data_IF_476603242068
#
_entry.id   IF_476603242068
#
_cell.length_a   1.000
_cell.length_b   1.000
_cell.length_c   1.000
_cell.angle_alpha   90.00
_cell.angle_beta   90.00
_cell.angle_gamma   90.00
#
_symmetry.space_group_name_H-M   'P 1'
#
loop_
_entity.id
_entity.type
_entity.pdbx_description
1 polymer ?
#
# COMPACT_ATOMS: atom_id res chain seq x y z
N UNK A 1 -32.26 49.68 -31.96
CA UNK A 1 -30.99 49.00 -31.44
C UNK A 1 -30.89 47.57 -31.15
N UNK A 2 -30.24 46.47 -31.96
CA UNK A 2 -31.17 45.38 -30.52
C UNK A 2 -29.32 44.92 -30.34
N UNK A 3 -29.34 44.97 -28.92
CA UNK A 3 -28.13 44.31 -28.12
C UNK A 3 -28.09 42.96 -28.13
N UNK A 4 -26.87 42.58 -29.42
CA UNK A 4 -26.70 41.67 -29.35
C UNK A 4 -26.13 40.73 -27.57
N UNK A 5 -26.30 39.41 -27.55
CA UNK A 5 -26.36 38.62 -26.54
C UNK A 5 -24.48 38.58 -26.91
N UNK A 6 -23.36 38.97 -26.25
CA UNK A 6 -22.34 38.54 -26.11
C UNK A 6 -21.97 37.30 -25.67
N UNK A 7 -21.45 36.27 -26.85
CA UNK A 7 -21.31 35.05 -26.29
C UNK A 7 -19.85 35.09 -25.12
N UNK A 8 -20.22 34.96 -23.75
CA UNK A 8 -18.89 34.63 -22.89
C UNK A 8 -18.27 33.37 -23.20
N UNK A 9 -17.24 33.56 -24.44
CA UNK A 9 -16.11 32.04 -24.83
C UNK A 9 -15.53 31.93 -23.36
N UNK A 10 -15.59 31.71 -22.06
CA UNK A 10 -14.93 31.01 -21.11
C UNK A 10 -15.42 29.99 -20.69
N UNK A 11 -15.00 28.68 -20.46
CA UNK A 11 -15.50 27.11 -19.86
C UNK A 11 -16.35 27.63 -18.47
N UNK A 12 -17.00 27.39 -18.16
CA UNK A 12 -17.84 27.79 -17.09
C UNK A 12 -16.91 27.39 -15.78
N UNK A 13 -16.69 28.41 -14.74
CA UNK A 13 -16.14 27.82 -13.81
C UNK A 13 -16.66 27.04 -12.61
N UNK A 14 -16.09 25.93 -12.19
CA UNK A 14 -16.87 25.09 -11.48
C UNK A 14 -17.57 25.21 -9.97
N UNK A 15 -16.66 26.83 -9.63
CA UNK A 15 -17.16 27.67 -8.76
C UNK A 15 -18.60 28.44 -8.67
N UNK A 16 -19.04 28.78 -9.90
CA UNK A 16 -20.13 29.71 -10.59
C UNK A 16 -21.29 28.29 -10.70
N UNK A 17 -21.03 27.00 -11.04
CA UNK A 17 -21.79 25.87 -11.07
C UNK A 17 -22.55 25.47 -10.12
N UNK A 18 -21.46 25.25 -8.89
CA UNK A 18 -21.92 25.34 -7.37
C UNK A 18 -22.62 26.06 -7.20
N UNK A 19 -22.51 27.53 -7.33
CA UNK A 19 -23.65 28.52 -6.39
C UNK A 19 -24.82 28.55 -7.61
N UNK A 20 -24.74 28.32 -8.36
CA UNK A 20 -26.36 28.27 -9.73
C UNK A 20 -27.02 27.01 -9.13
N UNK A 21 -26.57 26.18 -8.75
CA UNK A 21 -27.12 24.57 -8.34
C UNK A 21 -27.57 25.02 -7.14
N UNK A 22 -26.78 25.61 -6.34
CA UNK A 22 -27.80 26.15 -4.67
C UNK A 22 -28.62 26.55 -5.02
N UNK A 23 -28.27 27.63 -5.69
CA UNK A 23 -29.67 28.78 -6.01
C UNK A 23 -31.02 28.24 -6.47
N UNK A 24 -30.83 27.13 -7.19
CA UNK A 24 -31.65 26.13 -8.19
C UNK A 24 -32.66 25.06 -6.99
N UNK A 25 -31.44 24.95 -6.09
CA UNK A 25 -32.26 23.62 -4.74
C UNK A 25 -32.92 24.35 -4.12
N UNK A 26 -32.86 25.57 -4.32
CA UNK A 26 -33.47 26.71 -2.66
C UNK A 26 -34.84 27.34 -3.09
N UNK A 27 -34.77 27.26 -4.42
CA UNK A 27 -36.60 27.30 -4.90
C UNK A 27 -37.51 25.82 -5.23
N UNK A 28 -37.15 24.47 -4.85
CA UNK A 28 -37.68 23.42 -5.02
C UNK A 28 -38.11 22.85 -3.94
N UNK A 29 -39.36 22.65 -3.21
CA UNK A 29 -40.11 22.26 -2.19
C UNK A 29 -39.50 20.76 -1.67
N UNK A 30 -37.97 20.62 -1.67
CA UNK A 30 -37.70 19.68 -0.87
C UNK A 30 -37.80 19.30 0.24
N UNK A 31 -37.74 18.55 1.04
CA UNK A 31 -38.15 18.32 2.83
C UNK A 31 -36.85 19.01 3.24
N UNK A 32 -37.03 19.75 4.31
CA UNK A 32 -36.19 20.42 4.98
C UNK A 32 -34.60 19.99 5.62
N UNK A 33 -34.64 18.98 5.54
CA UNK A 33 -33.28 18.07 5.89
C UNK A 33 -32.99 17.40 5.01
N UNK A 34 -33.35 17.43 3.92
CA UNK A 34 -32.68 16.89 2.56
C UNK A 34 -31.80 18.02 2.23
N UNK A 35 -32.22 19.41 2.24
CA UNK A 35 -31.64 20.74 2.18
C UNK A 35 -30.41 21.38 2.99
N UNK A 36 -30.81 20.59 4.61
CA UNK A 36 -29.39 20.68 4.82
C UNK A 36 -28.25 19.69 4.87
N UNK A 37 -28.26 18.93 4.54
CA UNK A 37 -27.82 17.47 3.70
C UNK A 37 -26.79 18.04 2.23
N UNK A 38 -27.29 17.93 1.65
CA UNK A 38 -26.77 19.36 0.26
C UNK A 38 -26.58 20.69 0.48
N UNK A 39 -26.59 21.30 1.44
CA UNK A 39 -26.14 22.74 1.97
C UNK A 39 -24.38 22.20 2.29
N UNK A 40 -24.48 21.03 3.63
CA UNK A 40 -23.19 20.59 3.84
C UNK A 40 -22.28 20.03 2.82
N UNK A 41 -22.61 18.90 2.07
CA UNK A 41 -22.04 18.47 0.99
C UNK A 41 -21.52 19.77 0.34
N UNK A 42 -22.83 20.37 -0.42
CA UNK A 42 -21.53 21.88 -1.55
C UNK A 42 -21.02 22.73 -0.71
N UNK A 43 -20.90 22.79 0.59
CA UNK A 43 -20.53 23.78 1.65
C UNK A 43 -18.63 22.88 1.58
N UNK A 44 -18.28 22.03 1.81
CA UNK A 44 -17.79 20.65 1.88
C UNK A 44 -17.01 21.09 0.27
N UNK A 45 -17.59 21.17 -0.38
CA UNK A 45 -16.92 20.96 -1.70
C UNK A 45 -16.52 22.20 -2.17
N UNK A 46 -17.20 22.77 -2.11
CA UNK A 46 -16.97 24.46 -2.04
C UNK A 46 -15.26 24.65 -1.04
N UNK A 47 -15.35 24.24 -0.18
CA UNK A 47 -14.22 24.55 0.70
C UNK A 47 -12.57 23.69 0.01
N UNK A 48 -13.46 22.35 -0.32
CA UNK A 48 -12.18 21.92 -1.27
C UNK A 48 -11.58 22.27 -2.22
N UNK A 49 -12.82 22.65 -3.30
CA UNK A 49 -12.07 23.29 -4.37
C UNK A 49 -11.44 24.95 -4.43
N UNK A 50 -12.01 25.74 -3.04
CA UNK A 50 -11.06 26.63 -2.44
C UNK A 50 -9.79 26.62 -2.04
N UNK A 51 -9.71 25.62 -0.91
CA UNK A 51 -8.60 25.48 -0.42
C UNK A 51 -7.21 24.33 -1.56
N UNK A 52 -8.06 23.80 -2.51
CA UNK A 52 -6.99 23.58 -3.07
C UNK A 52 -6.86 23.87 -4.90
N UNK A 53 -7.41 25.86 -4.88
CA UNK A 53 -7.52 26.65 -5.69
C UNK A 53 -7.77 26.07 -7.29
N UNK A 54 -9.23 25.17 -6.76
CA UNK A 54 -9.54 24.68 -8.06
C UNK A 54 -10.88 25.40 -8.82
N UNK A 55 -10.26 25.77 -9.94
CA UNK A 55 -12.04 27.17 -10.53
C UNK A 55 -12.08 26.27 -11.51
N UNK A 56 -11.41 25.11 -12.69
CA UNK A 56 -12.07 25.12 -13.46
C UNK A 56 -12.10 23.50 -13.35
N UNK A 57 -12.92 22.48 -14.44
CA UNK A 57 -13.11 21.50 -14.31
C UNK A 57 -12.07 20.09 -14.83
N UNK A 58 -11.35 20.93 -15.83
CA UNK A 58 -9.77 20.36 -16.01
C UNK A 58 -9.03 20.27 -14.41
N UNK A 59 -9.37 21.06 -14.20
CA UNK A 59 -8.11 21.36 -12.91
C UNK A 59 -8.23 20.57 -11.47
N UNK A 60 -9.37 20.06 -11.28
CA UNK A 60 -10.10 19.46 -11.07
C UNK A 60 -9.84 18.13 -11.28
N UNK A 61 -10.03 17.23 -12.29
CA UNK A 61 -9.53 15.80 -13.03
C UNK A 61 -8.68 15.84 -12.82
N UNK A 62 -7.28 16.67 -13.42
CA UNK A 62 -5.92 16.81 -12.72
C UNK A 62 -5.86 16.42 -11.68
N UNK A 63 -6.21 16.70 -10.80
CA UNK A 63 -6.28 16.73 -9.47
C UNK A 63 -6.41 15.57 -8.95
N UNK A 64 -7.54 14.76 -9.39
CA UNK A 64 -7.92 13.11 -9.15
C UNK A 64 -7.00 12.60 -9.81
N UNK A 65 -6.20 12.44 -10.90
CA UNK A 65 -5.68 12.13 -11.90
C UNK A 65 -4.34 11.72 -10.47
N UNK A 66 -3.88 12.87 -10.50
CA UNK A 66 -2.33 12.97 -9.39
C UNK A 66 -3.21 12.14 -8.24
N UNK A 67 -4.28 12.53 -7.32
CA UNK A 67 -4.26 11.47 -6.22
C UNK A 67 -4.74 10.43 -6.32
N UNK A 68 -5.19 9.92 -7.35
CA UNK A 68 -5.41 8.18 -8.04
C UNK A 68 -3.71 8.01 -8.37
N UNK A 69 -2.95 8.01 -9.40
CA UNK A 69 -1.67 7.92 -9.16
C UNK A 69 -0.70 7.47 -8.00
N UNK A 70 -1.52 8.72 -7.43
CA UNK A 70 -0.02 8.44 -5.85
C UNK A 70 -0.67 7.49 -4.98
N UNK A 71 -1.69 7.19 -5.05
CA UNK A 71 -2.29 5.99 -4.40
C UNK A 71 -2.06 4.62 -4.64
N UNK A 72 -2.21 4.84 -6.27
CA UNK A 72 -1.62 3.57 -6.74
C UNK A 72 -0.74 3.12 -6.87
N UNK A 73 0.42 4.13 -6.58
CA UNK A 73 2.27 4.20 -6.44
C UNK A 73 2.71 3.38 -4.88
N UNK A 74 1.51 4.31 -4.17
CA UNK A 74 1.62 3.96 -2.76
C UNK A 74 0.92 2.55 -2.57
N UNK A 75 0.00 1.72 -2.74
CA UNK A 75 -0.53 0.44 -3.00
C UNK A 75 0.61 -0.44 -3.75
N UNK A 76 1.70 -0.41 -4.63
CA UNK A 76 2.87 -1.16 -5.48
C UNK A 76 3.33 -1.37 -4.72
N UNK A 77 4.10 0.08 -3.97
CA UNK A 77 5.21 0.15 -2.81
C UNK A 77 5.08 -0.88 -1.67
N UNK A 78 4.12 -0.39 -1.25
CA UNK A 78 3.26 -1.56 0.15
C UNK A 78 3.23 -3.21 -0.10
N UNK A 79 2.74 -3.21 -1.59
CA UNK A 79 2.42 -4.72 -1.87
C UNK A 79 4.25 -5.25 -1.53
N UNK A 80 4.91 -4.39 -2.70
CA UNK A 80 6.01 -4.83 -2.92
C UNK A 80 7.29 -5.28 -1.71
N UNK A 81 7.01 -4.06 -0.51
CA UNK A 81 7.89 -4.40 0.96
C UNK A 81 7.02 -5.69 1.55
N UNK A 82 5.69 -6.15 1.56
CA UNK A 82 5.03 -7.40 1.86
C UNK A 82 5.81 -8.39 1.34
N UNK A 83 5.77 -8.17 0.36
CA UNK A 83 6.18 -9.70 -0.56
C UNK A 83 7.91 -9.65 0.19
N UNK A 84 8.71 -8.25 0.42
CA UNK A 84 10.08 -8.56 0.51
C UNK A 84 10.17 -8.79 1.83
N UNK A 85 9.43 -8.35 3.27
CA UNK A 85 9.31 -8.92 4.09
C UNK A 85 9.43 -10.54 4.46
N UNK A 86 8.01 -11.14 3.73
CA UNK A 86 7.71 -12.61 3.58
C UNK A 86 8.93 -13.19 3.23
N UNK A 87 9.38 -12.83 2.25
CA UNK A 87 10.83 -13.40 1.64
C UNK A 87 12.27 -13.40 2.76
N UNK A 88 12.31 -12.41 3.26
CA UNK A 88 13.53 -12.28 4.85
C UNK A 88 13.04 -13.09 5.82
N UNK A 89 11.32 -13.23 5.84
CA UNK A 89 10.79 -14.09 7.35
C UNK A 89 11.53 -15.40 6.53
N UNK A 90 11.08 -16.09 5.79
CA UNK A 90 11.14 -17.32 4.92
C UNK A 90 13.11 -17.79 5.35
N UNK A 91 13.42 -16.52 4.67
CA UNK A 91 15.44 -16.65 4.13
C UNK A 91 15.82 -17.13 6.16
N UNK A 92 15.38 -16.32 7.00
CA UNK A 92 15.71 -15.99 8.66
C UNK A 92 15.17 -17.70 9.15
N UNK A 93 13.96 -18.15 8.49
CA UNK A 93 13.56 -19.85 9.75
C UNK A 93 14.64 -20.66 8.44
N UNK A 94 14.74 -20.98 7.52
CA UNK A 94 15.38 -21.43 6.71
C UNK A 94 17.51 -21.75 7.27
N UNK A 95 17.60 -20.20 7.25
CA UNK A 95 18.93 -19.89 8.00
C UNK A 95 19.70 -20.37 8.98
N UNK A 96 18.52 -20.32 10.25
CA UNK A 96 18.21 -20.47 11.08
C UNK A 96 18.22 -22.13 11.51
N UNK A 97 17.14 -22.91 10.88
CA UNK A 97 17.13 -24.26 10.70
C UNK A 97 18.21 -24.89 10.21
N UNK A 98 18.93 -24.75 9.11
CA UNK A 98 20.26 -24.67 8.68
C UNK A 98 21.69 -24.85 9.81
N UNK A 99 21.47 -23.70 10.07
CA UNK A 99 22.98 -23.47 11.29
C UNK A 99 22.58 -24.18 12.47
N UNK A 100 21.55 -24.56 13.04
CA UNK A 100 21.16 -24.98 13.88
C UNK A 100 21.64 -26.63 14.13
N UNK A 101 20.66 -27.13 12.94
CA UNK A 101 20.85 -28.68 12.71
C UNK A 101 22.28 -29.07 11.49
N UNK A 102 22.99 -27.64 11.55
CA UNK A 102 24.09 -28.58 10.81
C UNK A 102 24.69 -29.36 11.37
N UNK A 103 25.43 -29.24 13.07
CA UNK A 103 26.29 -29.98 13.46
C UNK A 103 25.77 -31.33 13.79
N UNK A 104 24.75 -31.65 13.62
CA UNK A 104 24.09 -32.91 13.81
C UNK A 104 23.98 -33.38 12.80
N UNK A 105 24.02 -33.10 11.14
CA UNK A 105 24.00 -33.40 10.15
C UNK A 105 25.43 -33.87 9.73
N UNK A 106 26.76 -32.90 10.19
CA UNK A 106 27.97 -33.37 9.85
C UNK A 106 28.18 -34.79 10.68
N UNK A 107 27.91 -34.87 12.01
CA UNK A 107 27.96 -35.95 12.84
C UNK A 107 27.34 -36.97 12.21
N UNK A 108 26.54 -37.26 11.42
CA UNK A 108 25.76 -38.23 10.87
C UNK A 108 26.28 -38.61 9.30
N UNK A 109 27.29 -37.61 8.75
CA UNK A 109 28.28 -37.85 7.70
C UNK A 109 29.25 -38.94 8.06
N UNK A 110 29.67 -38.50 9.43
CA UNK A 110 30.87 -39.30 10.09
C UNK A 110 30.99 -40.38 10.02
N UNK A 111 29.32 -40.46 11.01
CA UNK A 111 28.87 -41.34 11.80
C UNK A 111 28.88 -43.34 11.08
N UNK A 112 30.20 -44.34 11.42
CA UNK A 112 30.14 -45.65 10.93
C UNK A 112 28.41 -46.08 10.73
N UNK A 113 28.02 -46.25 11.77
CA UNK A 113 26.61 -46.68 12.11
C UNK A 113 25.57 -45.46 11.61
N UNK A 114 24.83 -45.12 9.96
CA UNK A 114 24.40 -44.21 9.84
C UNK A 114 22.72 -44.82 10.56
N UNK A 115 22.45 -45.99 10.44
CA UNK A 115 20.79 -46.76 10.76
C UNK A 115 20.59 -46.17 12.82
N UNK A 116 21.70 -46.26 13.12
CA UNK A 116 21.44 -45.92 14.74
C UNK A 116 21.74 -45.02 14.78
N UNK A 117 22.07 -43.90 13.98
CA UNK A 117 22.39 -42.10 14.09
C UNK A 117 21.00 -41.56 13.99
N UNK A 118 20.15 -42.58 12.85
CA UNK A 118 19.28 -41.86 12.17
C UNK A 118 18.20 -41.95 13.46
N UNK A 119 17.96 -43.27 14.27
CA UNK A 119 17.21 -43.28 15.01
C UNK A 119 17.00 -42.50 16.01
N UNK A 120 17.78 -42.15 16.19
CA UNK A 120 17.82 -41.42 17.30
C UNK A 120 17.86 -39.39 17.12
N UNK A 121 18.31 -39.13 15.61
CA UNK A 121 18.50 -37.65 15.49
C UNK A 121 17.70 -37.87 14.00
N UNK A 122 16.51 -38.52 13.73
CA UNK A 122 15.72 -38.57 11.98
C UNK A 122 15.42 -37.17 11.91
N UNK A 123 14.51 -36.45 12.99
CA UNK A 123 14.06 -35.30 13.04
C UNK A 123 14.81 -33.84 12.18
N UNK A 124 16.43 -34.06 13.31
CA UNK A 124 17.03 -32.88 12.58
C UNK A 124 17.77 -33.02 11.55
N UNK A 125 17.61 -34.23 11.30
CA UNK A 125 18.89 -34.35 9.90
C UNK A 125 17.52 -34.22 8.58
N UNK A 126 16.19 -34.20 8.72
CA UNK A 126 15.41 -33.80 8.04
C UNK A 126 14.86 -32.71 7.83
N UNK A 127 15.19 -31.99 8.97
CA UNK A 127 14.93 -29.98 9.63
C UNK A 127 15.99 -29.73 8.55
N UNK A 128 17.51 -30.16 8.62
CA UNK A 128 18.88 -29.70 7.89
C UNK A 128 18.21 -29.61 6.38
N UNK A 129 18.09 -31.20 6.00
CA UNK A 129 17.82 -31.37 4.56
C UNK A 129 16.71 -30.30 4.24
N UNK A 130 15.53 -30.19 4.54
CA UNK A 130 14.19 -29.42 4.55
C UNK A 130 14.95 -28.11 3.93
N UNK A 131 15.80 -27.59 5.25
CA UNK A 131 16.41 -26.08 4.88
C UNK A 131 17.53 -26.00 4.06
N UNK A 132 18.55 -26.94 3.44
CA UNK A 132 19.21 -26.56 2.64
C UNK A 132 19.02 -26.82 1.52
N UNK A 133 17.77 -27.81 1.23
CA UNK A 133 17.09 -27.99 0.20
C UNK A 133 16.06 -26.58 -0.21
N UNK A 134 15.39 -25.98 0.74
CA UNK A 134 14.97 -24.60 0.58
C UNK A 134 15.83 -23.29 0.41
N UNK A 135 16.39 -23.21 0.98
CA UNK A 135 18.00 -22.80 0.51
C UNK A 135 18.22 -22.35 -1.02
N UNK A 136 19.05 -23.62 -1.42
CA UNK A 136 19.21 -23.86 -2.90
C UNK A 136 18.06 -23.46 -3.88
N UNK A 137 16.76 -23.83 -3.63
CA UNK A 137 15.75 -23.41 -4.88
C UNK A 137 15.44 -22.43 -4.29
N UNK A 138 16.07 -21.13 -3.30
CA UNK A 138 15.92 -19.60 -2.98
C UNK A 138 16.97 -19.07 -4.04
N UNK A 139 17.83 -20.06 -4.31
CA UNK A 139 19.43 -19.43 -5.05
C UNK A 139 20.18 -18.94 -4.25
N UNK A 140 20.16 -19.29 -2.82
CA UNK A 140 21.28 -19.19 -1.88
C UNK A 140 22.61 -19.53 -2.10
N UNK A 141 23.26 -19.13 -2.90
CA UNK A 141 24.87 -19.37 -2.67
C UNK A 141 26.06 -19.56 -1.23
N UNK A 142 25.06 -18.14 -1.02
CA UNK A 142 26.44 -18.06 0.90
C UNK A 142 25.39 -17.88 1.50
N UNK A 143 25.53 -18.08 2.74
CA UNK A 143 24.32 -17.83 3.90
C UNK A 143 24.42 -16.56 4.30
N UNK A 144 23.30 -16.06 4.29
CA UNK A 144 23.38 -14.36 4.88
C UNK A 144 23.59 -14.13 6.10
N UNK A 145 23.88 -13.03 6.57
CA UNK A 145 23.75 -12.56 8.15
C UNK A 145 22.12 -12.27 8.85
N UNK A 146 21.88 -13.55 9.47
CA UNK A 146 20.25 -13.17 9.92
C UNK A 146 20.07 -11.65 10.54
N UNK A 147 21.46 -11.13 11.18
CA UNK A 147 21.59 -9.79 12.13
C UNK A 147 20.76 -8.61 10.95
N UNK A 148 21.83 -8.84 9.71
CA UNK A 148 21.43 -7.78 8.54
C UNK A 148 20.06 -7.94 8.13
N UNK A 149 19.51 -9.20 7.51
CA UNK A 149 18.24 -9.68 7.44
C UNK A 149 17.41 -9.37 8.60
N UNK A 150 17.25 -9.21 9.62
CA UNK A 150 16.22 -8.97 10.52
C UNK A 150 16.66 -6.59 10.82
N UNK A 151 17.35 -6.44 10.72
CA UNK A 151 17.49 -4.52 10.34
C UNK A 151 17.12 -4.37 9.31
N UNK A 152 17.01 -5.42 7.70
CA UNK A 152 16.34 -4.99 6.42
C UNK A 152 14.76 -4.78 6.61
N UNK A 153 14.26 -6.68 7.47
CA UNK A 153 12.88 -6.32 7.69
C UNK A 153 12.55 -5.43 8.87
N UNK A 154 13.21 -4.94 9.55
CA UNK A 154 12.70 -3.82 10.53
C UNK A 154 12.54 -2.50 9.78
N UNK A 155 13.13 -2.44 9.05
CA UNK A 155 13.37 -1.15 8.10
C UNK A 155 12.02 -1.11 7.16
N UNK A 156 11.97 -2.14 6.38
CA UNK A 156 10.99 -2.12 5.41
C UNK A 156 9.85 -2.14 6.39
N UNK A 157 9.50 -2.70 6.84
CA UNK A 157 8.46 -2.41 8.33
C UNK A 157 7.76 -1.06 8.49
N UNK A 158 8.96 -0.48 8.88
CA UNK A 158 8.67 0.66 9.25
C UNK A 158 8.28 1.99 8.27
N UNK A 159 9.01 1.44 7.02
CA UNK A 159 8.74 2.19 5.52
C UNK A 159 7.54 2.02 5.25
N UNK A 160 6.43 0.74 5.21
CA UNK A 160 5.25 -0.11 4.94
C UNK A 160 4.49 0.73 6.02
N UNK A 161 4.51 1.28 7.80
CA UNK A 161 3.57 1.33 7.58
C UNK A 161 3.51 3.71 7.78
N UNK A 162 4.86 4.02 7.38
CA UNK A 162 4.55 5.10 6.63
C UNK A 162 3.83 5.38 5.64
N UNK A 163 3.88 4.82 5.27
CA UNK A 163 3.82 4.58 3.52
C UNK A 163 1.96 4.17 3.69
N UNK A 164 1.62 3.04 4.32
CA UNK A 164 0.55 2.86 4.62
C UNK A 164 -0.75 4.46 5.26
N UNK A 165 -0.01 4.66 6.63
CA UNK A 165 -0.78 6.01 6.88
C UNK A 165 -0.90 6.97 5.89
N UNK A 166 0.09 7.28 5.06
CA UNK A 166 0.12 8.10 4.17
C UNK A 166 -1.12 7.76 2.70
N UNK A 167 -1.13 6.47 2.70
CA UNK A 167 -2.01 5.58 1.64
C UNK A 167 -3.50 5.90 2.54
N UNK A 168 -3.61 5.69 3.82
CA UNK A 168 -5.31 6.01 4.32
C UNK A 168 -5.36 7.64 4.65
N UNK A 169 -4.89 8.47 4.43
CA UNK A 169 -4.91 9.66 4.08
C UNK A 169 -5.52 9.98 2.73
N UNK A 170 -4.50 9.85 1.90
CA UNK A 170 -5.37 9.77 0.33
C UNK A 170 -6.41 9.06 -0.06
N UNK A 171 -7.12 7.78 0.78
CA UNK A 171 -8.51 7.65 0.55
C UNK A 171 -9.08 7.69 1.24
N UNK A 172 -9.14 9.03 2.06
CA UNK A 172 -10.10 9.29 2.60
C UNK A 172 -10.39 10.69 1.70
N UNK A 173 -9.66 11.29 1.15
CA UNK A 173 -9.15 12.43 0.02
C UNK A 173 -10.42 12.11 -0.93
N UNK A 174 -10.19 10.72 -1.60
CA UNK A 174 -10.59 10.48 -2.74
C UNK A 174 -12.23 10.52 -2.47
N UNK A 175 -12.33 10.33 -1.49
CA UNK A 175 -13.60 9.90 -0.99
C UNK A 175 -14.59 11.20 -0.38
N UNK A 176 -14.10 12.17 -0.70
CA UNK A 176 -14.65 13.58 -0.47
C UNK A 176 -14.72 14.44 -1.95
#
# INVERSE_FOLDING_TARGET
PSRQPQQRTGKPSLLIDIQNNLKAQESGGCAHWAKINNLQEAARTFNFLTEHGITHYEQLQGKVDEVMTEQDRLLSSIKAKEQRIGEIGLLIKHVSAYREHRPVYEQYRKSSDKEKFLRGQESQIILFESAAKALKQMGVQKLPDITALKKEMDSLTAEKQQEYGTYQKIKVQVKE
#
